data_IF_733965573779
#
_entry.id   IF_733965573779
#
_cell.length_a   1.000
_cell.length_b   1.000
_cell.length_c   1.000
_cell.angle_alpha   90.00
_cell.angle_beta   90.00
_cell.angle_gamma   90.00
#
_symmetry.space_group_name_H-M   'P 1'
#
loop_
_entity.id
_entity.type
_entity.pdbx_description
1 polymer ?
#
# COMPACT_ATOMS: atom_id res chain seq x y z
N UNK A 1 -30.81 -4.49 16.09
CA UNK A 1 -31.11 -5.39 14.96
C UNK A 1 -30.28 -6.65 15.19
N UNK A 2 -30.59 -7.72 14.75
CA UNK A 2 -29.86 -8.97 14.95
C UNK A 2 -29.25 -9.00 13.77
N UNK A 3 -28.09 -9.06 13.75
CA UNK A 3 -27.25 -9.47 12.47
C UNK A 3 -27.19 -11.21 12.24
N UNK A 4 -27.46 -11.21 11.01
CA UNK A 4 -27.63 -12.60 10.41
C UNK A 4 -26.73 -12.80 9.25
N UNK A 5 -26.07 -12.29 8.95
CA UNK A 5 -25.29 -12.67 7.88
C UNK A 5 -24.34 -11.36 7.35
N UNK A 6 -23.02 -11.53 7.29
CA UNK A 6 -21.74 -10.48 7.49
C UNK A 6 -21.57 -10.91 6.19
N UNK A 7 -20.88 -10.35 4.94
CA UNK A 7 -20.60 -10.34 3.77
C UNK A 7 -18.87 -9.66 4.03
N UNK A 8 -18.16 -10.25 4.05
CA UNK A 8 -16.49 -9.91 3.32
C UNK A 8 -16.21 -9.16 2.23
N UNK A 9 -15.24 -8.18 1.59
CA UNK A 9 -15.11 -8.22 0.44
C UNK A 9 -13.63 -7.50 0.42
N UNK A 10 -12.39 -8.19 -0.40
CA UNK A 10 -11.10 -7.25 -0.58
C UNK A 10 -11.16 -6.32 -1.77
N UNK A 11 -10.90 -5.35 -2.07
CA UNK A 11 -10.42 -4.65 -3.30
C UNK A 11 -9.30 -3.26 -3.23
N UNK A 12 -8.92 -3.02 -4.64
CA UNK A 12 -8.05 -2.34 -4.80
C UNK A 12 -6.32 -2.76 -5.25
N UNK A 13 -5.49 -2.16 -4.72
CA UNK A 13 -4.33 -3.32 -5.04
C UNK A 13 -4.20 -4.21 -3.86
N UNK A 14 -3.00 -5.24 -4.10
CA UNK A 14 -2.68 -5.96 -3.25
C UNK A 14 -2.07 -5.56 -2.30
N UNK A 15 -1.92 -5.94 -0.73
CA UNK A 15 -1.14 -5.96 0.20
C UNK A 15 -0.62 -6.92 1.18
N UNK A 16 0.15 -6.76 1.99
CA UNK A 16 0.50 -7.70 2.72
C UNK A 16 -0.27 -8.05 4.09
N UNK A 17 -1.88 -7.84 3.76
CA UNK A 17 -2.51 -7.80 4.84
C UNK A 17 -3.98 -8.50 4.51
N UNK A 18 -4.38 -8.64 3.76
CA UNK A 18 -5.29 -9.38 3.11
C UNK A 18 -6.25 -10.79 3.21
N UNK A 19 -5.01 -11.71 3.21
CA UNK A 19 -5.33 -12.92 3.45
C UNK A 19 -5.57 -12.79 5.33
N UNK A 20 -4.63 -12.57 5.94
CA UNK A 20 -4.69 -12.48 7.56
C UNK A 20 -6.10 -11.44 7.59
N UNK A 21 -6.37 -10.41 7.21
CA UNK A 21 -7.51 -9.49 7.30
C UNK A 21 -8.46 -10.53 7.32
N UNK A 22 -9.32 -10.76 5.88
CA UNK A 22 -9.89 -12.04 6.39
C UNK A 22 -10.06 -13.20 7.11
N UNK A 23 -8.78 -13.57 7.14
CA UNK A 23 -8.64 -14.65 8.93
C UNK A 23 -8.97 -13.91 9.81
N UNK A 24 -8.64 -13.22 10.69
CA UNK A 24 -9.20 -12.49 11.75
C UNK A 24 -10.57 -11.99 11.62
N UNK A 25 -11.18 -11.36 10.67
CA UNK A 25 -12.56 -11.26 10.65
C UNK A 25 -13.52 -12.55 10.96
N UNK A 26 -12.77 -13.95 10.24
CA UNK A 26 -13.88 -14.69 10.71
C UNK A 26 -13.56 -15.76 11.76
N UNK A 27 -12.67 -15.76 12.33
CA UNK A 27 -11.97 -15.88 13.76
C UNK A 27 -13.02 -15.13 14.79
N UNK A 28 -13.38 -13.50 14.56
CA UNK A 28 -13.61 -12.96 15.26
C UNK A 28 -14.75 -13.00 15.45
N UNK A 29 -15.42 -13.13 14.16
CA UNK A 29 -16.89 -13.76 14.20
C UNK A 29 -17.42 -14.94 15.05
N UNK A 30 -16.65 -16.07 14.54
CA UNK A 30 -17.09 -17.57 15.10
C UNK A 30 -16.63 -17.53 16.89
N UNK A 31 -15.80 -16.60 17.32
CA UNK A 31 -15.82 -16.34 19.19
C UNK A 31 -16.95 -15.90 19.28
N UNK A 32 -17.60 -14.52 18.58
CA UNK A 32 -18.13 -13.58 19.18
C UNK A 32 -20.21 -14.43 19.00
N UNK A 33 -19.96 -14.82 17.48
CA UNK A 33 -21.70 -15.27 16.94
C UNK A 33 -21.15 -16.81 16.32
N UNK A 34 -21.16 -17.53 16.77
CA UNK A 34 -20.65 -18.85 16.32
C UNK A 34 -21.69 -18.97 15.07
N UNK A 35 -23.17 -18.90 15.09
CA UNK A 35 -24.14 -19.31 14.38
C UNK A 35 -24.58 -18.26 13.24
N UNK A 36 -23.60 -16.94 13.29
CA UNK A 36 -23.64 -16.12 12.31
C UNK A 36 -23.31 -16.76 10.72
N UNK A 37 -23.82 -16.18 9.70
CA UNK A 37 -23.42 -16.83 8.99
C UNK A 37 -22.38 -15.21 7.87
N UNK A 38 -21.57 -16.35 7.24
CA UNK A 38 -20.39 -15.38 6.59
C UNK A 38 -19.89 -15.44 5.61
N UNK A 39 -20.30 -14.76 4.35
CA UNK A 39 -20.05 -14.80 2.88
C UNK A 39 -19.21 -13.92 2.82
N UNK A 40 -18.49 -14.47 1.49
CA UNK A 40 -17.42 -13.38 1.13
C UNK A 40 -17.51 -13.41 -0.47
N UNK A 41 -17.66 -12.21 -0.81
CA UNK A 41 -17.63 -11.74 -2.65
C UNK A 41 -16.12 -12.29 -2.95
N UNK A 42 -16.33 -12.48 -4.30
CA UNK A 42 -15.14 -13.69 -4.73
C UNK A 42 -14.98 -12.11 -5.64
N UNK A 43 -13.65 -11.72 -5.84
CA UNK A 43 -12.73 -10.58 -6.98
C UNK A 43 -13.63 -9.14 -5.94
N UNK A 44 -13.66 -8.92 -5.50
CA UNK A 44 -14.22 -7.59 -4.84
C UNK A 44 -15.24 -7.25 -5.08
N UNK A 45 -15.76 -5.79 -5.53
CA UNK A 45 -16.37 -5.33 -6.18
C UNK A 45 -17.26 -6.03 -7.47
N UNK A 46 -16.11 -6.79 -8.17
CA UNK A 46 -16.91 -7.55 -9.33
C UNK A 46 -17.82 -8.70 -9.23
N UNK A 47 -17.12 -9.25 -8.36
CA UNK A 47 -18.01 -10.78 -7.37
C UNK A 47 -19.39 -10.13 -6.74
N UNK A 48 -19.19 -9.31 -6.13
CA UNK A 48 -20.87 -8.16 -6.01
C UNK A 48 -21.74 -7.82 -7.21
N UNK A 49 -21.35 -7.29 -7.77
CA UNK A 49 -21.76 -6.77 -8.77
C UNK A 49 -22.60 -8.36 -9.20
N UNK A 50 -21.59 -9.53 -9.81
CA UNK A 50 -22.10 -10.97 -10.30
C UNK A 50 -23.02 -11.79 -9.51
N UNK A 51 -22.89 -11.19 -8.00
CA UNK A 51 -23.56 -12.07 -7.09
C UNK A 51 -22.63 -13.34 -6.83
N UNK A 52 -21.39 -13.59 -6.94
CA UNK A 52 -20.37 -14.64 -6.96
C UNK A 52 -20.08 -14.22 -5.45
N UNK A 53 -20.50 -15.20 -5.27
CA UNK A 53 -19.45 -15.38 -3.04
C UNK A 53 -19.55 -16.87 -2.93
N UNK A 54 -18.86 -17.26 -1.69
CA UNK A 54 -18.50 -18.16 -1.27
C UNK A 54 -19.17 -18.21 0.30
N UNK A 55 -19.88 -19.11 0.88
CA UNK A 55 -20.65 -19.31 2.47
C UNK A 55 -18.79 -19.94 3.25
N UNK A 56 -18.85 -19.34 4.11
CA UNK A 56 -17.79 -19.86 4.78
C UNK A 56 -18.38 -20.83 6.05
N UNK A 57 -17.59 -21.49 5.72
CA UNK A 57 -18.28 -23.32 6.02
C UNK A 57 -17.81 -23.49 7.84
N UNK A 58 -17.92 -24.04 8.46
CA UNK A 58 -17.41 -24.41 9.46
C UNK A 58 -16.09 -25.13 9.85
N UNK A 59 -15.69 -25.93 8.88
CA UNK A 59 -14.19 -26.35 8.43
C UNK A 59 -13.86 -24.98 7.92
N UNK A 60 -13.97 -24.32 7.34
CA UNK A 60 -13.09 -22.85 7.36
C UNK A 60 -13.11 -22.32 8.12
N UNK A 61 -13.74 -22.00 9.08
CA UNK A 61 -13.72 -21.52 10.12
C UNK A 61 -12.74 -21.76 11.29
N UNK A 62 -12.95 -23.15 11.65
CA UNK A 62 -11.31 -23.62 12.02
C UNK A 62 -9.87 -23.61 11.60
N UNK A 63 -10.10 -23.04 10.03
CA UNK A 63 -9.01 -23.10 9.53
C UNK A 63 -8.49 -21.87 9.18
N UNK A 64 -9.68 -21.11 9.72
CA UNK A 64 -9.28 -19.57 9.24
C UNK A 64 -7.71 -18.58 9.68
N UNK A 65 -6.70 -19.32 10.83
CA UNK A 65 -5.89 -19.12 10.99
C UNK A 65 -5.14 -19.72 10.54
N UNK A 66 -4.82 -20.16 9.71
CA UNK A 66 -3.84 -20.75 8.64
C UNK A 66 -3.62 -18.94 6.85
N UNK A 67 -4.71 -18.23 7.63
CA UNK A 67 -4.48 -17.66 6.27
C UNK A 67 -3.61 -16.62 6.76
N UNK A 68 -3.47 -16.65 8.03
CA UNK A 68 -2.09 -15.35 8.72
C UNK A 68 -1.23 -15.76 7.79
N UNK A 69 -0.43 -16.77 7.31
CA UNK A 69 0.57 -17.18 6.78
C UNK A 69 0.83 -17.20 5.65
N UNK A 70 -0.48 -16.36 4.74
CA UNK A 70 -0.16 -16.11 3.22
C UNK A 70 -0.46 -15.22 2.42
N UNK A 71 0.56 -14.65 1.70
CA UNK A 71 -0.14 -13.26 1.49
C UNK A 71 -1.13 -13.57 0.08
N UNK A 72 -1.32 -12.34 -0.64
CA UNK A 72 -2.71 -12.49 -1.30
C UNK A 72 -3.95 -12.05 -0.79
N UNK A 73 -4.81 -12.29 -1.30
CA UNK A 73 -6.35 -12.88 -0.97
C UNK A 73 -6.86 -13.80 -1.43
N UNK A 74 -7.46 -14.29 -0.18
CA UNK A 74 -8.04 -16.13 -0.16
C UNK A 74 -9.20 -15.82 -0.84
N UNK A 75 -9.71 -14.94 -1.21
CA UNK A 75 -10.67 -14.46 -1.95
C UNK A 75 -11.29 -13.81 -3.06
N UNK A 76 -9.77 -13.55 -3.50
CA UNK A 76 -9.70 -12.71 -4.68
C UNK A 76 -9.87 -11.27 -4.38
N UNK A 77 -9.00 -10.75 -5.46
CA UNK A 77 -9.22 -9.14 -5.43
C UNK A 77 -9.41 -8.51 -6.50
N UNK A 78 -10.05 -7.16 -6.91
CA UNK A 78 -9.79 -6.33 -8.42
C UNK A 78 -10.22 -4.69 -8.04
N UNK A 79 -9.53 -4.23 -9.11
CA UNK A 79 -9.59 -3.00 -9.19
C UNK A 79 -11.10 -1.88 -9.67
N UNK A 80 -11.99 -2.92 -9.82
CA UNK A 80 -12.95 -2.74 -10.07
C UNK A 80 -14.22 -1.70 -9.17
N UNK A 81 -14.59 -0.20 -9.85
CA UNK A 81 -15.35 0.58 -9.15
C UNK A 81 -16.51 0.82 -9.52
N UNK A 82 -17.18 1.25 -8.14
CA UNK A 82 -18.36 0.90 -9.17
C UNK A 82 -18.94 2.83 -9.58
N UNK A 83 -18.40 3.78 -9.35
CA UNK A 83 -18.18 4.74 -9.85
C UNK A 83 -17.67 5.15 -11.13
N UNK A 84 -16.91 4.15 -11.74
CA UNK A 84 -16.55 3.57 -13.13
C UNK A 84 -17.51 2.80 -14.09
N UNK A 85 -18.62 3.57 -14.21
CA UNK A 85 -20.09 2.89 -14.59
C UNK A 85 -19.01 2.45 -16.74
N UNK A 86 -18.78 3.23 -16.97
CA UNK A 86 -18.19 3.18 -18.28
C UNK A 86 -17.25 1.69 -18.25
N UNK A 87 -16.36 1.45 -17.32
CA UNK A 87 -15.16 0.18 -16.77
C UNK A 87 -16.30 -1.15 -16.93
N UNK A 88 -17.18 -1.04 -15.99
CA UNK A 88 -18.20 -1.88 -15.88
C UNK A 88 -18.88 -2.41 -16.94
N UNK A 89 -19.32 -1.62 -17.80
CA UNK A 89 -20.13 -1.92 -18.81
C UNK A 89 -19.11 -2.57 -19.92
N UNK A 90 -17.91 -2.04 -19.66
CA UNK A 90 -17.01 -2.49 -20.41
C UNK A 90 -16.77 -4.29 -20.48
N UNK A 91 -16.36 -4.22 -19.03
CA UNK A 91 -16.19 -5.88 -18.49
C UNK A 91 -17.17 -6.59 -18.40
N UNK A 92 -18.47 -5.76 -18.90
CA UNK A 92 -19.85 -6.90 -18.89
C UNK A 92 -20.42 -6.99 -17.40
N UNK A 93 -19.69 -6.76 -16.16
CA UNK A 93 -20.39 -6.40 -14.92
C UNK A 93 -21.66 -5.68 -14.91
N UNK A 94 -22.06 -5.14 -15.24
CA UNK A 94 -23.50 -4.25 -15.77
C UNK A 94 -23.68 -3.83 -17.18
N UNK A 95 -24.74 -4.18 -17.84
CA UNK A 95 -25.66 -3.71 -18.70
C UNK A 95 -25.23 -1.98 -19.21
N UNK A 96 -25.42 -1.64 -20.25
CA UNK A 96 -25.51 -0.20 -20.40
C UNK A 96 -26.52 -0.01 -20.23
N UNK A 97 -26.33 1.74 -19.46
CA UNK A 97 -27.34 2.02 -18.75
C UNK A 97 -28.03 2.04 -17.60
N UNK A 98 -26.76 0.32 -17.01
CA UNK A 98 -27.70 0.20 -15.79
C UNK A 98 -25.89 1.35 -14.49
N UNK A 99 -26.62 1.52 -13.63
CA UNK A 99 -25.75 1.87 -12.46
C UNK A 99 -25.38 0.97 -11.69
N UNK A 100 -23.89 0.96 -11.50
CA UNK A 100 -23.32 -0.53 -10.75
C UNK A 100 -23.48 -0.63 -9.69
N UNK A 101 -23.75 0.91 -8.79
CA UNK A 101 -23.95 1.42 -7.20
C UNK A 101 -25.20 0.32 -6.86
N UNK A 102 -26.49 0.50 -7.93
CA UNK A 102 -27.36 0.40 -7.83
C UNK A 102 -27.90 -1.21 -7.82
N UNK A 103 -27.22 -1.95 -8.56
CA UNK A 103 -26.71 -2.92 -8.88
C UNK A 103 -26.47 -3.80 -7.67
N UNK A 104 -25.30 -3.58 -7.74
CA UNK A 104 -24.36 -3.91 -6.44
C UNK A 104 -25.41 -3.86 -5.04
N UNK A 105 -26.38 -2.85 -4.73
CA UNK A 105 -27.22 -2.46 -3.55
C UNK A 105 -28.52 -3.41 -3.80
N UNK A 106 -28.59 -4.12 -4.95
CA UNK A 106 -30.02 -4.91 -5.13
C UNK A 106 -29.44 -6.38 -4.64
N UNK A 107 -28.12 -6.55 -5.22
CA UNK A 107 -27.12 -7.83 -4.95
C UNK A 107 -26.92 -8.17 -3.10
N UNK A 108 -26.69 -6.80 -2.68
CA UNK A 108 -26.84 -7.04 -1.00
C UNK A 108 -27.78 -7.44 -0.52
N UNK A 109 -29.18 -6.76 -1.03
CA UNK A 109 -30.44 -6.79 -0.32
C UNK A 109 -31.01 -8.52 -0.42
N UNK A 110 -30.72 -8.74 -2.33
CA UNK A 110 -31.24 -10.06 -2.42
C UNK A 110 -30.20 -11.07 -1.22
N UNK A 111 -28.89 -10.89 -1.32
CA UNK A 111 -28.38 -12.03 -0.33
C UNK A 111 -28.64 -11.90 0.80
N UNK A 112 -29.14 -10.78 1.04
CA UNK A 112 -29.91 -10.75 2.98
C UNK A 112 -28.87 -9.89 3.96
N UNK A 113 -27.78 -9.25 3.28
CA UNK A 113 -26.22 -9.16 3.97
C UNK A 113 -26.67 -7.69 5.33
N UNK A 114 -26.66 -8.05 6.44
CA UNK A 114 -26.92 -7.06 7.12
C UNK A 114 -25.78 -6.19 7.21
N UNK A 115 -24.38 -6.69 7.20
CA UNK A 115 -23.12 -6.03 7.52
C UNK A 115 -21.87 -6.43 6.47
N UNK A 116 -21.55 -5.21 5.45
CA UNK A 116 -20.68 -5.52 4.47
C UNK A 116 -19.13 -5.39 5.48
N UNK A 117 -18.20 -5.73 5.65
CA UNK A 117 -16.50 -5.36 5.54
C UNK A 117 -16.42 -5.15 4.47
N UNK A 118 -15.35 -3.66 4.63
CA UNK A 118 -14.77 -3.83 2.93
C UNK A 118 -12.84 -3.76 3.64
N UNK A 119 -12.06 -4.36 2.56
CA UNK A 119 -10.50 -4.56 3.01
C UNK A 119 -10.00 -3.30 1.83
N UNK A 120 -9.71 -2.64 2.11
CA UNK A 120 -9.27 -1.97 1.07
C UNK A 120 -8.80 0.11 1.32
N UNK A 121 -8.31 0.83 0.32
CA UNK A 121 -8.08 1.51 0.31
C UNK A 121 -9.52 2.86 0.43
N UNK A 122 -9.19 3.96 0.25
CA UNK A 122 -9.89 5.17 0.21
C UNK A 122 -11.01 4.98 -0.26
N UNK A 123 -10.97 4.75 -1.80
CA UNK A 123 -11.90 4.70 -2.74
C UNK A 123 -12.93 3.22 -2.45
N UNK A 124 -12.21 2.24 -2.42
CA UNK A 124 -13.00 0.96 -1.55
C UNK A 124 -14.57 1.08 -0.42
N UNK A 125 -13.88 1.98 0.36
CA UNK A 125 -14.19 2.34 2.04
C UNK A 125 -15.42 3.32 1.69
N UNK A 126 -15.17 4.34 0.77
CA UNK A 126 -15.99 5.42 0.28
C UNK A 126 -17.15 4.91 -0.29
N UNK A 127 -16.96 3.82 -1.14
CA UNK A 127 -17.83 3.13 -2.25
C UNK A 127 -19.14 2.52 -1.44
N UNK A 128 -18.38 1.78 -0.31
CA UNK A 128 -19.26 1.00 0.48
C UNK A 128 -19.77 2.22 1.50
N UNK A 129 -19.70 3.04 1.52
CA UNK A 129 -20.54 4.16 2.31
C UNK A 129 -21.40 4.47 1.47
N UNK A 130 -21.37 4.99 -0.01
CA UNK A 130 -21.92 5.19 -1.05
C UNK A 130 -23.07 4.26 -1.01
N UNK A 131 -22.90 2.92 -0.62
CA UNK A 131 -24.17 1.90 -0.75
C UNK A 131 -24.74 1.90 0.56
N UNK A 132 -24.07 2.03 1.72
CA UNK A 132 -24.64 1.98 2.82
C UNK A 132 -26.23 3.06 2.62
N UNK A 133 -25.68 4.51 2.32
CA UNK A 133 -26.08 5.52 2.50
C UNK A 133 -27.52 5.33 0.96
N UNK A 134 -27.22 4.74 0.05
CA UNK A 134 -28.42 4.38 -1.39
C UNK A 134 -29.38 3.55 -0.47
N UNK A 135 -28.83 2.46 0.47
CA UNK A 135 -29.23 1.28 0.91
C UNK A 135 -30.90 1.30 1.68
N UNK A 136 -30.16 2.66 2.80
CA UNK A 136 -30.75 2.97 3.60
C UNK A 136 -31.88 3.92 3.40
N UNK A 137 -31.69 5.35 1.88
CA UNK A 137 -32.87 5.47 1.75
C UNK A 137 -33.55 4.98 1.32
N UNK A 138 -33.39 3.54 0.69
CA UNK A 138 -34.29 2.51 -0.50
C UNK A 138 -35.18 1.83 1.18
N UNK A 139 -34.90 2.26 2.21
CA UNK A 139 -35.53 1.25 3.26
C UNK A 139 -35.07 -0.41 3.48
N UNK A 140 -33.66 -0.25 3.26
CA UNK A 140 -32.85 -1.60 3.64
C UNK A 140 -31.87 -0.61 4.60
N UNK A 141 -31.01 -1.35 5.91
CA UNK A 141 -30.19 -0.65 6.65
C UNK A 141 -28.85 -1.68 6.59
N UNK A 142 -28.06 -1.50 6.23
CA UNK A 142 -26.74 -1.92 6.25
C UNK A 142 -25.95 -1.38 6.64
N UNK A 143 -25.63 -2.13 7.35
CA UNK A 143 -24.16 -2.01 8.58
C UNK A 143 -22.48 -1.68 7.40
N UNK A 144 -21.78 -0.84 7.61
CA UNK A 144 -20.31 -1.03 6.74
C UNK A 144 -19.36 -0.62 7.18
N UNK A 145 -18.23 -1.99 7.82
CA UNK A 145 -17.68 -1.33 8.54
C UNK A 145 -15.50 -1.62 7.60
N UNK A 146 -14.98 -0.35 7.39
CA UNK A 146 -13.96 -1.00 6.71
C UNK A 146 -12.65 -1.15 7.56
N UNK A 147 -11.93 -1.64 7.04
CA UNK A 147 -10.70 -1.84 7.15
C UNK A 147 -9.40 -1.07 6.21
N UNK A 148 -8.70 -0.45 6.41
CA UNK A 148 -7.85 0.37 5.82
C UNK A 148 -6.81 -0.31 5.30
N UNK A 149 -6.50 -0.54 4.04
CA UNK A 149 -5.52 -1.28 3.56
C UNK A 149 -4.91 -0.58 2.31
N UNK A 150 -3.29 -0.58 2.46
CA UNK A 150 -2.83 0.45 1.41
C UNK A 150 -1.36 0.63 2.00
N UNK A 151 -0.22 -0.53 0.82
CA UNK A 151 1.44 0.00 1.34
C UNK A 151 1.95 1.17 0.98
N UNK A 152 1.23 2.08 0.75
CA UNK A 152 1.52 3.89 0.68
C UNK A 152 1.40 4.45 2.03
N UNK A 153 0.45 3.55 2.79
CA UNK A 153 -0.05 4.23 4.05
C UNK A 153 -0.63 5.99 3.83
N UNK A 154 -1.40 6.20 2.72
CA UNK A 154 -1.50 6.92 2.32
C UNK A 154 -3.28 7.85 2.79
N UNK A 155 -3.98 7.08 4.04
CA UNK A 155 -5.02 7.38 3.95
C UNK A 155 -5.21 8.42 5.08
N UNK A 156 -6.20 9.14 4.84
CA UNK A 156 -6.75 11.07 6.36
C UNK A 156 -7.71 10.15 7.08
N UNK A 157 -7.81 10.11 8.09
CA UNK A 157 -6.70 10.32 8.98
C UNK A 157 -6.12 8.91 9.62
N UNK A 158 -6.10 8.08 8.90
CA UNK A 158 -5.49 7.05 9.48
C UNK A 158 -3.91 6.91 9.70
N UNK A 159 -3.48 7.07 11.03
CA UNK A 159 -2.09 6.52 11.41
C UNK A 159 -1.50 5.67 10.56
N UNK A 160 -1.65 4.00 10.54
CA UNK A 160 -0.99 2.99 9.74
C UNK A 160 -2.49 2.51 9.18
N UNK A 161 -1.65 2.04 8.04
CA UNK A 161 -2.24 1.24 7.24
C UNK A 161 -1.88 0.06 7.52
N UNK A 162 -3.08 -1.04 7.03
CA UNK A 162 -2.55 -2.68 7.07
C UNK A 162 -1.74 -2.68 6.01
N UNK A 163 -0.57 -3.49 6.28
CA UNK A 163 0.10 -4.48 5.46
C UNK A 163 1.47 -3.41 4.85
N UNK A 164 1.14 -1.99 5.38
CA UNK A 164 2.48 -0.77 5.37
C UNK A 164 3.74 -1.51 5.56
N UNK A 165 3.72 -1.81 7.56
CA UNK A 165 4.76 -1.89 7.87
C UNK A 165 5.43 -3.17 6.99
N UNK A 166 5.38 -4.37 6.93
CA UNK A 166 5.38 -5.67 6.15
C UNK A 166 6.23 -5.39 4.98
N UNK A 167 5.22 -4.41 3.76
CA UNK A 167 5.79 -3.88 2.66
C UNK A 167 7.01 -3.24 2.97
N UNK A 168 7.31 -2.07 3.50
CA UNK A 168 8.82 -1.73 4.12
C UNK A 168 10.07 -2.78 4.42
N UNK A 169 9.48 -3.75 5.04
CA UNK A 169 10.12 -4.59 5.72
C UNK A 169 10.74 -5.75 4.48
N UNK A 170 9.60 -5.81 3.74
CA UNK A 170 9.78 -7.07 2.57
C UNK A 170 10.93 -6.04 1.07
N UNK A 171 10.54 -4.77 1.68
CA UNK A 171 11.35 -3.54 0.59
C UNK A 171 12.97 -3.80 0.89
N UNK A 172 12.84 -4.21 2.68
CA UNK A 172 14.45 -3.49 3.13
C UNK A 172 14.77 -5.13 2.66
N UNK A 173 14.22 -6.02 2.63
CA UNK A 173 14.77 -7.59 2.40
C UNK A 173 14.99 -7.55 1.19
N UNK A 174 14.42 -7.19 0.32
CA UNK A 174 14.58 -7.41 -1.60
C UNK A 174 15.82 -6.33 -1.58
N UNK A 175 15.71 -5.44 -0.86
CA UNK A 175 17.30 -4.68 -1.14
C UNK A 175 18.60 -4.97 -0.29
N UNK A 176 18.71 -5.83 0.52
CA UNK A 176 19.98 -6.83 0.88
C UNK A 176 20.55 -7.82 -0.41
N UNK A 177 19.32 -7.86 -1.21
CA UNK A 177 19.58 -9.16 -2.17
C UNK A 177 20.31 -8.46 -3.14
N UNK A 178 19.39 -7.03 -4.13
CA UNK A 178 19.99 -6.20 -4.93
C UNK A 178 21.49 -5.29 -4.68
N UNK A 179 21.39 -5.05 -3.20
CA UNK A 179 22.76 -4.08 -2.86
C UNK A 179 23.72 -5.03 -2.80
N UNK A 180 23.67 -6.61 -2.73
CA UNK A 180 25.37 -7.24 -3.06
C UNK A 180 25.70 -7.40 -4.85
N UNK A 181 24.84 -6.99 -4.92
CA UNK A 181 25.10 -6.48 -7.01
C UNK A 181 26.67 -5.43 -6.85
N UNK A 182 26.55 -4.54 -5.77
CA UNK A 182 27.94 -3.82 -5.82
C UNK A 182 29.09 -4.16 -6.30
N UNK A 183 29.24 -5.69 -5.57
CA UNK A 183 30.52 -6.36 -5.73
C UNK A 183 30.74 -7.14 -7.15
N UNK A 184 29.68 -7.03 -7.95
CA UNK A 184 29.86 -7.80 -9.61
C UNK A 184 30.88 -6.78 -10.56
N UNK A 185 30.54 -5.45 -9.96
CA UNK A 185 31.13 -4.58 -10.38
C UNK A 185 31.92 -3.33 -10.37
N UNK A 186 32.91 -2.86 -10.11
CA UNK A 186 33.50 -1.22 -9.82
C UNK A 186 32.48 -0.32 -10.33
N UNK A 187 32.93 1.08 -9.07
CA UNK A 187 31.66 1.64 -9.57
C UNK A 187 30.20 1.42 -9.82
N UNK A 188 29.26 0.81 -8.86
CA UNK A 188 28.28 0.17 -9.50
C UNK A 188 27.36 1.49 -9.01
N UNK A 189 26.05 1.92 -9.65
CA UNK A 189 24.98 2.91 -8.72
C UNK A 189 23.65 1.97 -9.18
N UNK A 190 23.68 1.91 -8.02
CA UNK A 190 22.18 0.75 -7.84
C UNK A 190 20.75 1.78 -7.45
N UNK A 191 19.89 1.25 -7.64
CA UNK A 191 18.71 2.28 -7.56
C UNK A 191 17.06 1.24 -7.10
N UNK A 192 17.06 1.09 -6.19
CA UNK A 192 15.92 0.38 -5.53
C UNK A 192 14.55 1.43 -5.63
N UNK A 193 13.73 1.08 -6.45
CA UNK A 193 12.30 1.64 -6.69
C UNK A 193 11.66 1.21 -6.18
N UNK A 194 11.19 2.08 -5.40
CA UNK A 194 9.76 1.79 -4.19
C UNK A 194 8.40 2.29 -5.19
N UNK A 195 7.23 1.26 -4.55
CA UNK A 195 6.22 2.30 -5.25
C UNK A 195 5.77 3.43 -3.83
N UNK A 196 5.05 4.15 -4.13
CA UNK A 196 4.60 5.69 -3.52
C UNK A 196 4.36 6.44 -4.85
N UNK A 197 3.39 6.14 -5.13
CA UNK A 197 2.92 7.63 -6.45
C UNK A 197 3.46 8.92 -5.84
N UNK A 198 2.32 9.09 -5.04
CA UNK A 198 1.96 10.22 -3.84
C UNK A 198 1.83 10.20 -2.66
N UNK A 199 3.15 9.63 -2.00
CA UNK A 199 3.58 9.41 -0.66
C UNK A 199 4.89 8.62 -0.73
N UNK A 200 5.73 9.20 -0.19
CA UNK A 200 7.24 8.85 0.01
C UNK A 200 6.97 8.03 1.27
N UNK A 201 5.74 7.74 1.90
CA UNK A 201 6.45 6.84 3.16
C UNK A 201 6.80 5.66 3.16
N UNK A 202 6.78 5.07 2.13
CA UNK A 202 6.91 3.22 2.40
C UNK A 202 8.76 3.37 1.75
N UNK A 203 8.93 4.20 1.08
CA UNK A 203 10.41 4.71 0.11
C UNK A 203 11.17 4.29 1.50
N UNK A 204 10.53 5.85 2.39
CA UNK A 204 11.67 5.92 3.81
C UNK A 204 11.58 5.30 4.42
N UNK A 205 10.35 4.49 5.09
CA UNK A 205 9.89 3.22 6.03
C UNK A 205 10.92 2.29 5.14
N UNK A 206 11.19 1.85 4.02
CA UNK A 206 12.15 0.61 3.68
C UNK A 206 13.81 1.04 3.89
N UNK A 207 13.95 2.53 3.51
CA UNK A 207 14.90 2.63 3.87
C UNK A 207 15.90 2.60 5.27
N UNK A 208 14.49 3.01 6.34
CA UNK A 208 15.04 3.40 7.39
C UNK A 208 14.87 1.96 8.12
N UNK A 209 13.99 0.54 7.71
CA UNK A 209 13.72 -0.72 8.27
C UNK A 209 15.33 -1.19 7.28
N UNK A 210 15.79 -1.02 6.37
CA UNK A 210 16.95 -1.58 5.35
C UNK A 210 18.00 -1.08 6.74
N UNK A 211 18.30 0.25 7.01
CA UNK A 211 19.29 0.82 7.99
C UNK A 211 19.64 -0.15 9.40
N UNK A 212 17.66 -0.63 9.92
CA UNK A 212 17.72 -0.96 11.17
C UNK A 212 18.80 -2.88 10.97
N UNK A 213 18.39 -3.75 9.79
CA UNK A 213 18.84 -4.64 9.65
C UNK A 213 20.19 -4.27 9.65
N UNK A 214 20.92 -4.00 9.20
CA UNK A 214 22.31 -3.44 8.77
C UNK A 214 22.64 -3.00 10.13
N UNK A 215 22.39 -2.24 11.12
CA UNK A 215 22.53 -1.98 12.60
C UNK A 215 22.73 -3.34 13.55
N UNK A 216 22.33 -4.23 13.17
CA UNK A 216 22.29 -5.95 13.58
C UNK A 216 23.05 -6.49 12.83
N UNK A 217 24.86 -6.20 12.07
CA UNK A 217 25.15 -6.92 11.21
C UNK A 217 26.72 -6.59 11.61
N UNK A 218 27.76 -7.38 11.44
CA UNK A 218 28.97 -7.27 11.72
C UNK A 218 29.79 -7.25 10.20
N UNK A 219 30.19 -6.64 10.13
CA UNK A 219 31.17 -6.25 8.96
C UNK A 219 32.65 -6.60 9.13
N UNK A 220 32.89 -7.33 8.12
CA UNK A 220 34.32 -8.26 8.15
C UNK A 220 35.91 -7.03 8.09
N UNK A 221 35.16 -5.81 7.41
CA UNK A 221 36.09 -4.98 6.27
C UNK A 221 37.10 -5.68 5.24
N UNK A 222 36.87 -7.13 5.01
CA UNK A 222 37.35 -7.38 3.71
C UNK A 222 36.55 -7.12 2.42
N UNK A 223 37.25 -6.26 1.31
CA UNK A 223 37.21 -5.94 0.57
C UNK A 223 35.83 -5.12 0.15
N UNK A 224 34.74 -5.14 0.18
CA UNK A 224 33.29 -4.73 -0.42
C UNK A 224 32.82 -5.27 1.15
N UNK A 225 32.96 -5.98 1.55
CA UNK A 225 32.33 -6.25 3.05
C UNK A 225 32.29 -5.21 4.42
N UNK A 226 32.30 -3.84 4.00
CA UNK A 226 31.97 -2.70 4.99
C UNK A 226 31.01 -1.97 4.95
N UNK A 227 30.73 -1.53 6.41
CA UNK A 227 29.38 -0.60 6.45
C UNK A 227 28.93 0.01 5.20
N UNK A 228 30.09 1.09 5.05
CA UNK A 228 29.77 1.97 3.63
C UNK A 228 29.27 1.42 2.35
N UNK A 229 29.85 0.22 1.71
CA UNK A 229 29.44 -0.44 0.84
C UNK A 229 28.00 -0.88 0.74
N UNK A 230 27.58 -1.18 1.99
CA UNK A 230 26.53 -1.79 2.19
C UNK A 230 25.27 -0.78 2.43
N UNK A 231 25.54 0.46 3.08
CA UNK A 231 24.67 1.74 3.18
C UNK A 231 23.90 2.37 2.41
N UNK A 232 22.84 2.98 2.98
CA UNK A 232 22.26 3.62 2.04
C UNK A 232 22.69 5.22 1.67
N UNK A 233 22.74 5.44 0.43
CA UNK A 233 23.38 6.76 0.38
C UNK A 233 22.47 7.53 -0.49
N UNK A 234 20.75 7.59 -0.62
CA UNK A 234 20.00 8.27 -0.89
C UNK A 234 18.74 7.73 -0.48
N UNK A 235 17.27 8.91 -0.20
CA UNK A 235 16.43 8.38 -0.16
C UNK A 235 15.54 9.90 -0.70
N UNK A 236 15.19 9.85 -2.01
CA UNK A 236 14.38 10.53 -3.20
C UNK A 236 13.24 10.24 -2.92
N UNK A 237 11.98 11.17 -2.22
CA UNK A 237 10.88 10.77 -2.18
C UNK A 237 9.80 12.43 -2.86
N UNK A 238 8.52 11.83 -3.29
CA UNK A 238 7.92 12.98 -4.12
C UNK A 238 7.74 14.25 -3.45
N UNK A 239 7.77 14.39 -2.18
CA UNK A 239 7.30 14.94 -0.93
C UNK A 239 8.75 16.70 -1.13
N UNK A 240 9.91 15.84 -1.53
CA UNK A 240 11.06 16.80 -1.63
C UNK A 240 11.55 17.39 -3.02
N UNK A 241 11.69 18.29 -2.99
CA UNK A 241 12.54 18.81 -4.07
C UNK A 241 13.83 18.51 -4.37
N UNK A 242 14.55 18.14 -5.33
CA UNK A 242 15.95 17.92 -5.55
C UNK A 242 16.45 18.61 -6.48
N UNK A 243 17.63 19.19 -5.72
CA UNK A 243 18.86 19.63 -6.95
C UNK A 243 19.49 18.52 -6.94
N UNK A 244 19.30 18.44 -8.59
CA UNK A 244 19.87 17.16 -9.22
C UNK A 244 21.56 16.93 -9.01
N UNK A 245 22.31 18.41 -9.12
CA UNK A 245 23.32 18.77 -9.51
C UNK A 245 24.35 18.78 -7.94
N UNK A 246 23.91 18.72 -6.69
CA UNK A 246 24.19 19.39 -5.59
C UNK A 246 24.46 17.60 -5.27
N UNK A 247 23.38 17.03 -5.41
CA UNK A 247 23.50 15.14 -4.96
C UNK A 247 24.40 14.80 -5.91
N UNK A 248 24.49 14.81 -6.88
CA UNK A 248 25.97 14.20 -8.04
C UNK A 248 27.00 14.49 -7.32
N UNK A 249 26.93 15.77 -6.83
CA UNK A 249 28.26 16.35 -6.58
C UNK A 249 28.57 14.89 -5.07
N UNK A 250 27.74 15.20 -4.12
CA UNK A 250 27.44 14.42 -2.53
C UNK A 250 27.72 12.64 -3.05
N UNK A 251 26.95 12.42 -4.04
CA UNK A 251 26.81 10.55 -4.22
C UNK A 251 28.54 10.23 -5.25
N UNK A 252 29.11 11.61 -5.84
CA UNK A 252 30.26 11.52 -6.34
C UNK A 252 31.34 11.10 -5.40
N UNK A 253 31.36 12.10 -4.44
CA UNK A 253 32.28 11.97 -3.56
C UNK A 253 32.35 10.21 -2.50
N UNK A 254 30.86 10.05 -2.60
CA UNK A 254 30.50 8.52 -1.97
C UNK A 254 30.99 7.63 -2.65
N UNK A 255 30.78 7.85 -4.08
CA UNK A 255 31.30 6.53 -5.15
C UNK A 255 32.61 6.53 -5.11
N UNK A 256 33.58 7.42 -4.96
CA UNK A 256 34.90 8.20 -4.97
C UNK A 256 35.60 7.07 -3.67
N UNK A 257 35.26 6.88 -2.45
CA UNK A 257 34.99 6.59 -1.32
C UNK A 257 34.52 5.08 -0.93
N UNK A 258 33.24 4.95 -1.58
CA UNK A 258 33.23 3.11 -1.20
C UNK A 258 32.79 2.39 -2.32
N UNK A 259 32.95 3.48 -3.31
CA UNK A 259 33.25 2.21 -4.85
C UNK A 259 32.05 1.77 -5.82
N UNK A 260 30.54 2.07 -4.38
CA UNK A 260 29.24 2.44 -5.20
C UNK A 260 28.54 3.33 -4.87
N UNK A 261 26.83 3.65 -5.26
CA UNK A 261 26.16 4.02 -4.43
C UNK A 261 24.78 3.53 -4.39
N UNK A 262 24.20 3.43 -3.53
CA UNK A 262 22.57 2.51 -3.13
C UNK A 262 21.67 3.87 -2.82
N UNK A 263 21.07 4.22 -4.11
CA UNK A 263 19.74 4.83 -4.01
C UNK A 263 18.16 4.35 -3.76
N UNK A 264 17.40 4.62 -2.83
CA UNK A 264 16.25 4.27 -2.49
C UNK A 264 15.24 5.56 -2.81
N UNK A 265 14.37 5.04 -4.20
CA UNK A 265 13.85 6.25 -5.04
C UNK A 265 11.94 5.93 -4.88
N UNK A 266 11.52 6.87 -4.37
CA UNK A 266 9.87 6.44 -4.66
C UNK A 266 9.44 6.68 -6.49
N UNK A 267 8.50 5.95 -6.68
CA UNK A 267 8.43 5.98 -8.40
C UNK A 267 7.87 6.82 -8.08
N UNK A 268 7.36 7.74 -7.50
CA UNK A 268 6.95 9.42 -7.55
C UNK A 268 7.59 10.43 -7.91
N UNK A 269 9.18 10.29 -7.39
CA UNK A 269 9.88 11.38 -7.27
C UNK A 269 10.31 11.80 -8.35
N UNK A 270 10.32 13.01 -8.48
CA UNK A 270 10.97 14.16 -9.68
C UNK A 270 9.97 13.70 -11.36
N UNK A 271 8.98 13.03 -10.58
CA UNK A 271 7.52 13.23 -12.09
C UNK A 271 7.82 14.26 -12.73
N UNK A 272 7.23 15.54 -11.96
CA UNK A 272 7.16 16.42 -12.15
C UNK A 272 8.50 17.03 -13.21
N UNK A 273 9.29 16.93 -12.92
CA UNK A 273 10.96 17.16 -13.88
C UNK A 273 11.11 16.58 -14.57
N UNK A 274 10.49 15.56 -14.70
CA UNK A 274 10.44 14.02 -16.01
C UNK A 274 9.85 14.60 -16.66
N UNK A 275 8.49 15.24 -16.44
CA UNK A 275 6.76 15.29 -17.30
C UNK A 275 7.80 16.58 -18.16
N UNK A 276 8.03 17.90 -17.40
CA UNK A 276 8.44 19.12 -18.02
C UNK A 276 9.30 18.92 -18.80
N UNK A 277 10.90 17.91 -19.04
CA UNK A 277 11.60 17.80 -19.58
C UNK A 277 11.06 17.08 -21.43
N UNK A 278 10.33 16.36 -21.26
CA UNK A 278 9.29 15.67 -21.81
C UNK A 278 8.74 16.62 -22.93
N UNK A 279 7.94 17.37 -22.04
CA UNK A 279 6.74 18.58 -23.08
C UNK A 279 7.85 19.53 -23.88
N UNK A 280 9.00 19.69 -22.93
CA UNK A 280 10.51 20.42 -23.89
C UNK A 280 10.36 19.68 -24.84
N UNK A 281 10.88 18.74 -25.18
CA UNK A 281 11.54 18.09 -26.26
C UNK A 281 9.74 17.56 -26.87
N UNK A 282 8.78 17.89 -26.66
CA UNK A 282 7.64 17.61 -27.76
C UNK A 282 7.23 16.06 -27.44
N UNK A 283 7.20 15.55 -26.56
CA UNK A 283 6.95 14.43 -26.02
C UNK A 283 5.42 14.57 -24.79
N UNK A 284 4.67 14.09 -25.42
CA UNK A 284 3.48 14.14 -24.38
C UNK A 284 3.64 12.90 -23.50
N UNK A 285 3.79 12.74 -22.08
CA UNK A 285 3.42 11.45 -20.97
C UNK A 285 1.74 11.05 -21.48
N UNK A 286 1.89 9.73 -21.12
CA UNK A 286 0.59 8.84 -21.21
C UNK A 286 -0.47 9.00 -19.54
N UNK A 287 -1.41 9.27 -19.78
CA UNK A 287 -2.36 9.40 -18.26
C UNK A 287 -3.01 8.37 -18.97
N UNK A 288 -3.68 8.16 -17.16
CA UNK A 288 -4.61 7.39 -17.11
C UNK A 288 -5.89 8.13 -17.32
N UNK A 289 -7.23 6.92 -16.83
CA UNK A 289 -8.59 7.59 -17.53
C UNK A 289 -9.21 9.04 -16.56
N UNK A 290 -8.02 9.24 -15.34
CA UNK A 290 -8.38 9.92 -14.02
C UNK A 290 -7.63 11.24 -14.51
N UNK A 291 -6.38 11.31 -15.70
CA UNK A 291 -5.70 12.36 -15.83
C UNK A 291 -4.08 12.12 -15.01
N UNK A 292 -4.14 10.97 -14.62
CA UNK A 292 -2.65 11.22 -13.81
C UNK A 292 -1.48 10.11 -14.69
N UNK A 293 -0.56 10.73 -14.89
CA UNK A 293 0.78 10.57 -15.59
C UNK A 293 1.10 8.90 -15.54
N UNK A 294 0.89 8.33 -16.43
CA UNK A 294 1.34 6.89 -16.08
C UNK A 294 2.57 6.66 -15.68
N UNK A 295 3.02 6.06 -14.65
CA UNK A 295 4.65 5.90 -13.86
C UNK A 295 5.38 5.22 -14.69
N UNK A 296 5.07 4.04 -15.69
CA UNK A 296 5.22 2.80 -15.54
C UNK A 296 5.96 3.17 -17.47
N UNK A 297 5.37 4.24 -18.11
CA UNK A 297 5.81 4.80 -19.06
C UNK A 297 6.59 5.74 -19.36
N UNK A 298 6.80 6.37 -18.06
CA UNK A 298 8.43 7.64 -18.03
C UNK A 298 9.28 7.08 -17.18
N UNK A 299 9.00 5.41 -16.56
CA UNK A 299 10.36 5.05 -15.59
C UNK A 299 11.24 5.64 -14.86
N UNK A 300 10.93 6.49 -13.93
CA UNK A 300 11.38 7.66 -12.94
C UNK A 300 12.78 6.74 -12.45
N UNK A 301 13.06 5.61 -12.17
CA UNK A 301 14.00 4.62 -12.22
C UNK A 301 15.56 4.97 -13.24
N UNK A 302 14.91 4.59 -14.22
CA UNK A 302 16.14 4.61 -15.61
C UNK A 302 15.90 6.25 -15.85
N UNK A 303 15.16 7.28 -15.45
CA UNK A 303 15.23 8.59 -15.33
C UNK A 303 16.65 8.76 -14.59
N UNK A 304 16.46 8.95 -13.27
CA UNK A 304 17.84 9.02 -12.26
C UNK A 304 18.41 8.22 -12.57
N UNK A 305 18.67 6.85 -13.01
CA UNK A 305 20.19 6.44 -13.00
C UNK A 305 20.91 7.21 -14.83
N UNK A 306 20.45 7.48 -15.78
CA UNK A 306 20.68 8.76 -16.37
C UNK A 306 21.47 10.05 -16.38
N UNK A 307 20.80 10.56 -15.29
CA UNK A 307 20.74 11.86 -14.66
C UNK A 307 21.96 11.30 -13.82
N UNK A 308 22.36 10.32 -13.31
CA UNK A 308 23.27 10.51 -11.95
C UNK A 308 24.61 9.39 -12.84
N UNK A 309 24.64 8.40 -13.45
CA UNK A 309 25.70 7.57 -14.37
C UNK A 309 27.04 8.46 -14.33
N UNK A 310 26.90 9.42 -14.89
CA UNK A 310 28.01 10.11 -15.70
C UNK A 310 28.74 10.77 -14.67
N UNK A 311 27.61 11.73 -14.22
CA UNK A 311 28.10 12.48 -12.71
C UNK A 311 28.85 12.58 -11.99
N UNK A 312 28.47 10.81 -11.24
CA UNK A 312 29.07 10.18 -10.12
C UNK A 312 30.08 9.61 -10.63
N UNK A 313 30.23 9.50 -12.18
CA UNK A 313 31.21 8.45 -12.61
C UNK A 313 31.03 6.70 -12.23
N UNK A 314 29.88 6.93 -12.25
CA UNK A 314 29.32 4.89 -12.32
C UNK A 314 29.73 3.77 -13.17
N UNK A 315 30.18 3.22 -13.25
CA UNK A 315 30.58 2.45 -14.71
C UNK A 315 29.42 1.43 -14.85
N UNK A 316 28.83 1.20 -13.88
CA UNK A 316 27.37 0.28 -14.75
C UNK A 316 26.20 0.85 -13.41
N UNK A 317 25.32 1.05 -13.99
CA UNK A 317 24.21 1.03 -13.65
C UNK A 317 23.05 0.12 -13.29
N UNK A 318 22.12 0.12 -12.17
CA UNK A 318 20.89 -1.53 -12.25
C UNK A 318 19.92 -0.61 -11.49
N UNK A 319 18.98 -0.53 -12.26
CA UNK A 319 17.77 -0.58 -11.45
C UNK A 319 16.71 -1.63 -11.41
N UNK A 320 16.15 -1.64 -9.91
CA UNK A 320 15.40 -2.78 -9.66
C UNK A 320 14.14 -2.43 -8.81
N UNK A 321 13.16 -2.90 -8.98
CA UNK A 321 11.88 -2.58 -8.85
C UNK A 321 11.52 -3.67 -7.72
N UNK A 322 10.66 -3.21 -5.80
CA UNK A 322 10.37 -4.27 -5.41
C UNK A 322 8.94 -4.56 -5.52
N UNK A 323 8.08 -3.62 -6.02
CA UNK A 323 6.69 -3.17 -5.46
C UNK A 323 5.45 -4.75 -5.44
N UNK A 324 6.17 -5.40 -6.69
CA UNK A 324 5.63 -6.93 -6.99
C UNK A 324 5.81 -7.75 -5.49
N UNK A 325 7.19 -7.49 -4.39
CA UNK A 325 7.42 -8.18 -4.22
C UNK A 325 7.12 -7.61 -2.67
N UNK A 326 7.30 -6.64 -2.38
CA UNK A 326 7.12 -6.11 -1.42
C UNK A 326 5.36 -5.75 -0.78
N UNK A 327 4.29 -6.16 -2.32
CA UNK A 327 3.37 -6.37 -1.34
C UNK A 327 2.19 -7.50 -1.72
N UNK A 328 2.78 -8.88 -1.96
CA UNK A 328 2.52 -10.06 -2.15
C UNK A 328 2.73 -11.01 -0.59
N UNK A 329 3.74 -10.48 -0.13
CA UNK A 329 3.72 -11.18 1.26
C UNK A 329 2.80 -11.77 2.21
N UNK A 330 2.98 -12.83 3.30
CA UNK A 330 2.13 -12.74 4.38
C UNK A 330 2.71 -11.40 5.00
N UNK A 331 1.36 -11.12 6.28
CA UNK A 331 1.94 -9.92 7.32
C UNK A 331 2.76 -10.38 7.81
N UNK A 332 4.00 -9.49 8.48
CA UNK A 332 4.78 -9.26 9.57
C UNK A 332 3.98 -9.45 10.99
N UNK A 333 4.39 -9.64 11.88
CA UNK A 333 4.10 -9.52 13.47
C UNK A 333 3.32 -8.29 13.79
N UNK A 334 4.00 -6.97 13.20
CA UNK A 334 3.63 -6.03 13.67
C UNK A 334 2.11 -5.55 12.61
N UNK A 335 1.84 -5.50 11.57
CA UNK A 335 0.83 -5.55 10.51
C UNK A 335 -0.18 -6.87 11.25
N UNK A 336 0.50 -8.09 11.24
CA UNK A 336 -0.68 -9.36 11.74
C UNK A 336 -1.24 -8.82 13.31
N UNK A 337 -0.59 -8.07 14.55
CA UNK A 337 -1.02 -7.54 15.56
C UNK A 337 -1.95 -6.22 15.14
N UNK A 338 -1.82 -5.42 14.13
CA UNK A 338 -2.41 -4.55 14.01
C UNK A 338 -3.69 -4.72 13.34
N UNK A 339 -3.67 -6.03 12.61
CA UNK A 339 -4.68 -6.44 11.46
C UNK A 339 -5.77 -7.15 12.91
N UNK A 340 -5.66 -7.99 14.04
CA UNK A 340 -6.55 -8.61 14.62
C UNK A 340 -6.82 -7.37 15.65
N UNK A 341 -6.05 -6.15 15.98
CA UNK A 341 -6.81 -5.33 16.87
C UNK A 341 -7.95 -4.74 16.03
N UNK A 342 -7.68 -4.35 14.57
CA UNK A 342 -8.64 -3.55 13.74
C UNK A 342 -9.77 -4.75 13.76
N UNK A 343 -9.68 -5.86 13.45
CA UNK A 343 -10.63 -6.75 13.39
C UNK A 343 -11.48 -7.11 14.55
N UNK A 344 -11.00 -7.36 15.78
CA UNK A 344 -12.26 -7.18 16.65
C UNK A 344 -12.81 -5.67 17.10
N UNK A 345 -12.07 -5.18 16.85
CA UNK A 345 -13.11 -3.52 17.00
C UNK A 345 -14.32 -3.28 15.90
N UNK A 346 -13.80 -3.69 14.49
CA UNK A 346 -14.58 -4.12 13.39
C UNK A 346 -15.87 -4.66 13.70
N UNK A 347 -15.49 -5.86 14.32
CA UNK A 347 -16.45 -6.76 14.36
C UNK A 347 -17.74 -6.40 15.53
N UNK A 348 -16.96 -6.08 16.56
CA UNK A 348 -17.74 -5.48 17.67
C UNK A 348 -18.66 -4.20 17.26
N UNK A 349 -17.94 -3.27 16.32
CA UNK A 349 -18.60 -2.33 16.23
C UNK A 349 -19.95 -2.70 14.68
N UNK A 350 -19.18 -3.63 14.25
CA UNK A 350 -20.78 -3.63 12.86
C UNK A 350 -21.61 -4.78 13.91
N UNK A 351 -21.62 -5.66 14.91
CA UNK A 351 -22.26 -5.81 16.21
C UNK A 351 -23.32 -5.17 16.44
N UNK A 352 -23.19 -3.60 16.35
CA UNK A 352 -23.23 -2.19 17.51
C UNK A 352 -24.19 -1.99 16.29
N UNK A 353 -24.10 -2.05 14.64
CA UNK A 353 -24.45 -1.36 14.08
C UNK A 353 -23.63 0.09 14.07
N UNK A 354 -22.39 -0.13 13.95
CA UNK A 354 -21.50 1.01 14.03
C UNK A 354 -20.95 1.49 12.73
N UNK A 355 -21.18 2.10 11.67
CA UNK A 355 -20.73 1.91 10.73
C UNK A 355 -19.19 3.13 10.44
N UNK A 356 -18.21 2.80 9.81
CA UNK A 356 -17.00 3.52 9.38
C UNK A 356 -15.52 2.76 9.46
N UNK A 357 -14.53 3.43 8.98
CA UNK A 357 -13.62 2.86 9.34
C UNK A 357 -12.43 2.11 10.45
N UNK A 358 -12.36 1.57 10.47
CA UNK A 358 -11.49 1.28 11.61
C UNK A 358 -10.21 1.20 11.17
N UNK A 359 -9.72 2.09 12.30
CA UNK A 359 -7.83 2.77 12.55
C UNK A 359 -7.50 3.39 13.79
N UNK A 360 -6.46 3.72 13.49
CA UNK A 360 -5.88 4.27 14.21
C UNK A 360 -5.78 6.10 14.00
N UNK A 361 -6.77 7.03 15.13
CA UNK A 361 -7.02 7.87 13.91
C UNK A 361 -5.92 8.85 14.63
N UNK A 362 -5.35 9.62 13.67
CA UNK A 362 -3.90 10.79 14.08
C UNK A 362 -5.14 11.99 14.81
N UNK A 363 -6.09 12.34 14.09
CA UNK A 363 -6.71 13.81 15.05
C UNK A 363 -7.21 13.04 16.58
N UNK A 364 -7.33 11.95 16.44
CA UNK A 364 -7.89 11.82 18.07
C UNK A 364 -6.72 11.04 18.67
N UNK A 365 -5.51 11.57 18.38
CA UNK A 365 -4.17 11.24 19.27
C UNK A 365 -3.85 9.48 19.07
N UNK A 366 -3.83 9.09 17.82
CA UNK A 366 -3.38 7.52 17.16
C UNK A 366 -4.35 6.49 18.10
N UNK A 367 -5.56 7.10 18.84
CA UNK A 367 -6.54 6.32 19.04
C UNK A 367 -7.17 5.23 18.06
N UNK A 368 -7.09 3.83 18.81
CA UNK A 368 -7.84 2.95 17.23
C UNK A 368 -9.45 3.42 17.87
N UNK A 369 -9.78 3.33 17.10
CA UNK A 369 -11.44 3.69 16.65
C UNK A 369 -12.08 3.20 15.76
N UNK A 370 -13.32 3.50 15.68
CA UNK A 370 -14.11 3.58 14.23
C UNK A 370 -13.94 4.98 13.62
N UNK A 371 -13.29 5.21 12.82
CA UNK A 371 -13.40 7.01 12.29
C UNK A 371 -14.50 7.47 11.31
N UNK A 372 -15.42 7.83 11.26
CA UNK A 372 -16.47 8.06 10.17
C UNK A 372 -16.18 8.44 8.88
N UNK A 373 -16.75 7.70 8.24
CA UNK A 373 -16.31 8.07 6.22
C UNK A 373 -16.35 9.13 5.97
N UNK A 374 -17.34 10.26 6.19
CA UNK A 374 -16.63 11.36 5.73
C UNK A 374 -15.05 12.39 6.08
N UNK A 375 -14.67 11.79 6.97
CA UNK A 375 -13.19 11.72 7.50
C UNK A 375 -12.09 10.86 6.30
N UNK A 376 -12.86 10.17 5.94
CA UNK A 376 -11.66 8.60 5.31
C UNK A 376 -11.59 9.51 3.82
N UNK A 377 -10.18 9.76 3.29
CA UNK A 377 -9.61 10.64 2.48
C UNK A 377 -8.36 10.12 2.04
N UNK A 378 -7.82 9.26 0.19
CA UNK A 378 -6.75 9.36 0.29
C UNK A 378 -5.66 10.32 -0.26
N UNK A 379 -4.59 10.00 -0.54
CA UNK A 379 -3.69 11.10 -1.07
C UNK A 379 -3.18 12.28 0.15
N UNK A 380 -2.93 10.98 1.50
CA UNK A 380 -1.93 11.63 2.34
C UNK A 380 -0.99 12.07 2.57
N UNK A 381 0.27 12.78 2.01
CA UNK A 381 1.17 13.17 1.70
C UNK A 381 2.23 12.84 2.60
N UNK A 382 3.16 12.03 2.89
CA UNK A 382 4.24 11.76 3.68
C UNK A 382 4.69 12.88 4.72
N UNK A 383 4.89 12.95 5.67
CA UNK A 383 5.47 14.61 6.49
C UNK A 383 6.84 14.36 6.09
N UNK A 384 7.57 14.71 6.09
CA UNK A 384 8.74 14.80 5.54
C UNK A 384 9.79 15.74 6.87
N UNK A 385 9.15 15.94 7.77
CA UNK A 385 9.37 16.87 9.07
C UNK A 385 9.77 15.89 10.13
N UNK A 386 8.86 14.63 10.20
CA UNK A 386 8.99 13.70 11.27
C UNK A 386 10.42 13.29 11.72
N UNK A 387 10.77 13.17 12.85
CA UNK A 387 12.10 12.70 13.53
C UNK A 387 12.49 12.13 13.14
N UNK A 388 12.34 11.06 12.73
CA UNK A 388 12.87 9.45 12.35
C UNK A 388 13.38 9.70 10.69
N UNK A 389 12.64 10.17 10.05
CA UNK A 389 13.13 10.78 8.68
C UNK A 389 14.65 11.28 8.49
N UNK A 390 14.29 12.52 9.01
CA UNK A 390 15.21 13.70 9.23
C UNK A 390 16.42 13.17 10.29
N UNK A 391 16.21 11.91 10.92
CA UNK A 391 17.45 11.97 11.49
C UNK A 391 18.27 10.54 10.37
N UNK A 392 17.51 9.73 9.80
CA UNK A 392 17.88 8.99 8.59
C UNK A 392 18.48 10.17 7.66
N UNK A 393 18.05 11.17 6.90
CA UNK A 393 18.71 11.42 5.86
C UNK A 393 20.33 12.58 6.82
N UNK A 394 20.20 12.87 7.93
CA UNK A 394 21.14 13.47 8.39
C UNK A 394 22.09 12.41 8.26
N UNK A 395 22.03 11.34 8.90
CA UNK A 395 23.04 9.98 9.08
C UNK A 395 23.29 9.76 8.05
N UNK A 396 22.55 9.90 6.51
CA UNK A 396 23.51 9.31 5.12
C UNK A 396 23.92 10.38 4.35
N UNK A 397 24.19 11.86 5.07
CA UNK A 397 24.42 13.05 4.84
C UNK A 397 24.06 13.84 3.67
N UNK A 398 22.56 13.49 3.71
CA UNK A 398 21.47 13.74 2.61
C UNK A 398 20.88 15.30 3.11
N UNK A 399 20.80 15.54 4.40
CA UNK A 399 20.50 17.06 5.22
C UNK A 399 21.93 17.55 5.91
N UNK A 400 22.03 18.61 5.50
CA UNK A 400 23.22 19.42 5.81
C UNK A 400 22.63 19.62 8.25
N UNK A 401 23.63 19.55 8.66
CA UNK A 401 23.70 19.52 9.91
C UNK A 401 23.45 20.80 10.50
N UNK A 402 22.37 21.77 10.04
CA UNK A 402 22.74 23.17 10.38
C UNK A 402 21.10 23.42 11.05
#
# INVERSE_FOLDING_TARGET
MTVRRVALLTAGGLAPCLSSAVGALIERYTELEPEIEIIAYLNGYAGLLGGEHITVTPEMRERAHLLHGFGGSPIGNSRVKLTNVKDCVKRGLVAEGQDPLHVAAEQLTKDGVDVLHTIGGDDTNTTAADLAAYLHENGYELTVVGLPKTIDNDVVPIKQSLGAWTAAEQGALFAENIIAEHSSNPRMLIIHEVMGRHCGWLTAATAAKYRERLGTQEFSGFGNNTRECWDVHAVYVPELELDIAAEAERLKAIMDEAGCVNVFLSEGAGVSTIVEEMLARGEEPKRDAFGHVKIDTINPGQWFAKQFAGMVGAEKTMVQKSGYFSRSAAANDEDLALIRACADLAAVAALRGESGVVGQDEEAGDVLRVVEFPRIKGGKAFDTSTPWFRELLQQIGQLSTH
#
